data_IF_260021291846
#
_entry.id   IF_260021291846
#
_cell.length_a   1.000
_cell.length_b   1.000
_cell.length_c   1.000
_cell.angle_alpha   90.00
_cell.angle_beta   90.00
_cell.angle_gamma   90.00
#
_symmetry.space_group_name_H-M   'P 1'
#
loop_
_entity.id
_entity.type
_entity.pdbx_description
1 polymer ?
#
# COMPACT_ATOMS: atom_id res chain seq x y z
N UNK A 1 12.58 8.75 -2.92
CA UNK A 1 12.58 9.48 -1.94
C UNK A 1 11.33 9.58 -1.24
N UNK A 2 10.16 8.91 -1.71
CA UNK A 2 8.59 9.20 -0.97
C UNK A 2 8.65 7.66 -0.39
N UNK A 3 9.21 6.65 -0.81
CA UNK A 3 9.29 5.05 -0.55
C UNK A 3 9.73 4.76 1.22
N UNK A 4 10.78 5.30 1.18
CA UNK A 4 11.33 5.25 2.35
C UNK A 4 10.49 5.87 3.69
N UNK A 5 10.08 7.01 3.90
CA UNK A 5 9.54 7.64 4.66
C UNK A 5 7.99 6.80 4.87
N UNK A 6 7.46 6.64 3.51
CA UNK A 6 5.92 5.35 3.53
C UNK A 6 6.46 4.02 4.48
N UNK A 7 7.53 3.50 4.01
CA UNK A 7 8.00 2.24 4.99
C UNK A 7 8.20 2.34 6.54
N UNK A 8 8.91 3.48 6.74
CA UNK A 8 8.68 3.73 7.72
C UNK A 8 7.65 4.15 9.05
N UNK A 9 6.50 4.83 8.13
CA UNK A 9 5.29 5.24 8.83
C UNK A 9 4.24 3.75 8.72
N UNK A 10 3.99 3.09 7.39
CA UNK A 10 3.28 1.94 7.49
C UNK A 10 3.53 0.35 8.33
N UNK A 11 5.30 0.59 8.83
CA UNK A 11 5.68 -0.74 9.64
C UNK A 11 5.05 0.29 11.33
N UNK A 12 5.36 1.21 11.48
CA UNK A 12 5.11 1.65 12.64
C UNK A 12 3.35 1.42 13.05
N UNK A 13 2.50 1.79 12.41
CA UNK A 13 1.04 1.75 12.77
C UNK A 13 0.76 0.22 12.12
N UNK A 14 1.51 -0.74 11.69
CA UNK A 14 1.03 -2.34 11.72
C UNK A 14 1.24 -2.85 13.00
N UNK A 15 2.45 -2.55 13.62
CA UNK A 15 2.71 -2.83 15.01
C UNK A 15 2.09 -2.10 16.37
N UNK A 16 1.90 -0.97 15.70
CA UNK A 16 0.79 -0.50 16.66
C UNK A 16 -0.89 -0.80 17.14
N UNK A 17 -1.38 -1.47 15.86
CA UNK A 17 -2.77 -2.44 15.61
C UNK A 17 -2.55 -3.46 16.16
N UNK A 18 -1.32 -4.51 16.10
CA UNK A 18 -1.38 -5.80 17.00
C UNK A 18 -0.84 -5.49 18.51
N UNK A 19 -0.21 -4.66 19.11
CA UNK A 19 0.12 -4.14 20.46
C UNK A 19 -1.62 -3.84 20.96
N UNK A 20 -2.26 -2.58 20.09
CA UNK A 20 -3.53 -2.15 20.49
C UNK A 20 -4.64 -4.12 20.85
N UNK A 21 -4.51 -4.79 19.74
CA UNK A 21 -5.93 -5.62 20.10
C UNK A 21 -4.80 -6.64 21.18
N UNK A 22 -3.86 -7.08 21.35
CA UNK A 22 -3.32 -7.72 22.31
C UNK A 22 -3.24 -6.89 23.42
N UNK A 23 -3.13 -5.88 24.22
CA UNK A 23 -3.83 -5.06 24.75
C UNK A 23 -5.45 -5.22 25.40
N UNK A 24 -5.76 -5.31 24.11
CA UNK A 24 -7.83 -5.27 24.91
C UNK A 24 -7.88 -6.75 25.16
N UNK A 25 -7.36 -7.77 25.14
CA UNK A 25 -7.53 -9.04 25.31
C UNK A 25 -6.76 -9.34 27.11
N UNK A 26 -7.59 -9.30 27.64
CA UNK A 26 -7.28 -9.87 29.24
C UNK A 26 -6.57 -11.70 29.06
N UNK A 27 -7.07 -12.38 28.27
CA UNK A 27 -6.21 -13.98 28.59
C UNK A 27 -5.19 -14.46 27.11
N UNK A 28 -4.46 -14.74 27.29
CA UNK A 28 -2.94 -15.14 26.48
C UNK A 28 -3.46 -16.05 25.88
N UNK A 29 -4.31 -17.03 25.96
CA UNK A 29 -5.28 -18.48 25.30
C UNK A 29 -5.42 -17.58 24.19
N UNK A 30 -6.03 -16.34 24.22
CA UNK A 30 -7.16 -15.86 22.93
C UNK A 30 -5.98 -14.77 21.90
N UNK A 31 -4.80 -14.86 22.44
CA UNK A 31 -3.70 -13.65 21.36
C UNK A 31 -3.97 -14.06 20.15
N UNK A 32 -3.61 -15.36 19.48
CA UNK A 32 -3.48 -16.17 18.50
C UNK A 32 -5.19 -15.94 17.70
N UNK A 33 -5.91 -16.06 18.71
CA UNK A 33 -7.05 -15.65 17.79
C UNK A 33 -7.65 -14.19 17.30
N UNK A 34 -7.12 -13.02 18.35
CA UNK A 34 -7.42 -11.79 18.38
C UNK A 34 -5.93 -11.63 17.46
N UNK A 35 -4.75 -12.02 17.27
CA UNK A 35 -4.12 -11.97 15.75
C UNK A 35 -4.83 -12.02 14.34
N UNK A 36 -5.25 -13.14 14.20
CA UNK A 36 -6.04 -13.70 13.28
C UNK A 36 -6.81 -13.06 12.93
N UNK A 37 -7.65 -12.10 13.52
CA UNK A 37 -8.53 -11.70 13.44
C UNK A 37 -8.45 -10.21 12.63
N UNK A 38 -7.12 -9.49 13.44
CA UNK A 38 -7.07 -8.39 13.05
C UNK A 38 -6.00 -8.75 11.18
N UNK A 39 -5.35 -10.15 11.37
CA UNK A 39 -4.58 -10.46 10.16
C UNK A 39 -5.69 -10.56 8.75
N UNK A 40 -6.92 -10.75 9.55
CA UNK A 40 -8.26 -11.27 8.52
C UNK A 40 -8.43 -9.75 8.08
N UNK A 41 -8.89 -8.97 9.06
CA UNK A 41 -9.27 -7.62 8.46
C UNK A 41 -8.41 -6.95 7.61
N UNK A 42 -7.19 -7.02 7.81
CA UNK A 42 -6.03 -6.43 7.21
C UNK A 42 -6.26 -7.20 5.74
N UNK A 43 -6.19 -8.18 5.75
CA UNK A 43 -6.32 -8.66 4.06
C UNK A 43 -7.48 -8.50 3.42
N UNK A 44 -8.25 -8.20 3.92
CA UNK A 44 -9.92 -7.46 3.29
C UNK A 44 -9.58 -5.93 2.96
N UNK A 45 -8.77 -5.47 3.66
CA UNK A 45 -8.38 -3.55 3.49
C UNK A 45 -7.37 -3.91 1.96
N UNK A 46 -6.40 -4.99 2.57
CA UNK A 46 -5.67 -5.21 1.03
C UNK A 46 -6.12 -5.10 0.07
N UNK A 47 -6.96 -6.70 0.02
CA UNK A 47 -8.13 -6.82 -1.32
C UNK A 47 -8.90 -5.59 -1.92
N UNK A 48 -9.43 -4.70 -0.95
CA UNK A 48 -9.77 -3.69 -1.51
C UNK A 48 -8.87 -2.25 -1.87
N UNK A 49 -7.78 -2.36 -1.33
CA UNK A 49 -6.93 -1.42 -1.80
C UNK A 49 -6.16 -1.76 -3.15
N UNK A 50 -6.07 -2.96 -3.22
CA UNK A 50 -5.32 -3.79 -4.60
C UNK A 50 -6.43 -3.13 -5.49
N UNK A 51 -7.90 -3.70 -5.77
CA UNK A 51 -8.98 -3.70 -6.77
C UNK A 51 -8.56 -2.03 -6.96
N UNK A 52 -9.07 -1.31 -6.05
CA UNK A 52 -8.89 0.60 -6.57
C UNK A 52 -7.46 0.67 -7.18
N UNK A 53 -6.30 0.15 -6.52
CA UNK A 53 -5.09 1.10 -7.22
C UNK A 53 -4.86 0.10 -8.71
N UNK A 54 -6.07 -1.31 -8.61
CA UNK A 54 -5.16 -1.44 -10.27
C UNK A 54 -6.46 -0.96 -11.07
N UNK A 55 -7.49 -0.69 -10.60
CA UNK A 55 -8.38 0.11 -11.38
C UNK A 55 -7.67 1.30 -12.40
N UNK A 56 -7.47 2.27 -10.81
CA UNK A 56 -6.42 3.13 -11.75
C UNK A 56 -5.37 3.23 -12.49
N UNK A 57 -4.78 1.88 -12.11
CA UNK A 57 -3.29 1.84 -13.03
C UNK A 57 -3.76 1.40 -14.27
N UNK A 58 -4.70 0.73 -14.63
CA UNK A 58 -5.11 0.41 -15.96
C UNK A 58 -5.71 1.40 -16.68
N UNK A 59 -6.48 2.93 -15.62
CA UNK A 59 -7.25 3.48 -16.72
C UNK A 59 -5.98 4.66 -16.84
N UNK A 60 -5.27 4.78 -16.11
CA UNK A 60 -3.84 6.05 -16.18
C UNK A 60 -3.11 5.68 -17.13
N UNK A 61 -2.11 4.75 -17.02
CA UNK A 61 -0.81 4.49 -17.51
C UNK A 61 -1.10 4.06 -19.37
N UNK A 62 -2.08 3.98 -19.96
CA UNK A 62 -2.75 3.48 -21.14
C UNK A 62 -2.85 4.68 -21.84
N UNK A 63 -3.77 5.97 -21.03
CA UNK A 63 -3.91 7.07 -21.43
C UNK A 63 -2.98 7.75 -21.41
N UNK A 64 -2.02 8.17 -20.62
CA UNK A 64 -0.49 9.11 -20.00
C UNK A 64 0.70 8.64 -21.53
N UNK A 65 0.49 7.04 -21.90
CA UNK A 65 1.20 6.53 -22.55
C UNK A 65 1.13 7.03 -23.77
N UNK A 66 -0.16 6.77 -24.32
CA UNK A 66 -1.05 7.43 -25.64
C UNK A 66 -0.61 8.83 -25.54
N UNK A 67 -0.78 9.81 -24.41
CA UNK A 67 -0.37 11.27 -24.81
C UNK A 67 1.18 12.01 -24.97
N UNK A 68 2.17 10.81 -24.49
CA UNK A 68 3.53 11.22 -24.19
C UNK A 68 4.27 10.57 -25.22
N UNK A 69 3.99 9.12 -25.73
CA UNK A 69 4.75 8.42 -26.64
C UNK A 69 4.91 8.74 -27.86
N UNK A 70 6.10 8.97 -28.83
CA UNK A 70 5.77 9.35 -29.65
C UNK A 70 5.62 8.40 -31.07
N UNK A 71 5.57 9.25 -32.01
CA UNK A 71 4.49 8.86 -32.99
C UNK A 71 4.91 7.44 -33.61
N UNK A 72 5.96 7.11 -33.34
CA UNK A 72 6.99 5.98 -34.05
C UNK A 72 6.31 4.91 -33.23
N UNK A 73 6.18 4.93 -32.25
CA UNK A 73 6.18 4.15 -30.68
C UNK A 73 4.70 4.13 -30.67
N UNK A 74 3.89 5.10 -30.78
CA UNK A 74 2.43 4.51 -30.47
C UNK A 74 1.45 3.53 -31.30
N UNK A 75 1.71 2.42 -32.09
CA UNK A 75 1.12 1.78 -32.30
C UNK A 75 1.68 0.27 -31.69
N UNK A 76 2.88 0.60 -30.74
CA UNK A 76 3.62 -0.32 -29.88
C UNK A 76 2.72 -0.11 -28.43
N UNK A 77 1.92 0.88 -28.30
CA UNK A 77 1.33 1.02 -26.83
C UNK A 77 0.30 0.07 -26.49
N UNK A 78 -0.21 -0.73 -26.79
CA UNK A 78 -0.94 -1.69 -26.25
C UNK A 78 0.10 -2.79 -25.57
N UNK A 79 1.52 -2.78 -26.15
CA UNK A 79 2.68 -4.13 -25.61
C UNK A 79 3.36 -3.18 -24.71
N UNK A 80 3.71 -2.15 -24.86
CA UNK A 80 4.47 -1.17 -24.20
C UNK A 80 3.48 -0.99 -22.92
N UNK A 81 2.50 -0.62 -22.79
CA UNK A 81 1.18 -0.59 -21.36
C UNK A 81 0.91 -1.96 -20.73
N UNK A 82 1.34 -2.84 -21.41
CA UNK A 82 1.43 -4.44 -20.63
C UNK A 82 2.54 -5.17 -20.45
N UNK A 83 3.63 -4.39 -21.06
CA UNK A 83 5.04 -5.51 -20.89
C UNK A 83 6.07 -4.45 -19.88
N UNK A 84 6.47 -4.69 -19.06
CA UNK A 84 7.67 -4.23 -18.11
C UNK A 84 8.92 -4.73 -19.02
N UNK A 85 9.01 -5.75 -19.20
CA UNK A 85 10.46 -6.25 -20.00
C UNK A 85 10.97 -5.31 -21.05
N UNK A 86 9.63 -4.71 -22.26
CA UNK A 86 9.43 -4.01 -22.92
C UNK A 86 10.04 -2.49 -22.83
N UNK A 87 9.02 -2.15 -21.66
CA UNK A 87 9.76 -0.66 -21.23
C UNK A 87 11.13 -0.70 -21.10
N UNK A 88 11.48 -1.89 -20.53
CA UNK A 88 13.07 -1.74 -20.10
C UNK A 88 13.90 -1.98 -21.11
N UNK A 89 13.71 -2.11 -22.11
CA UNK A 89 14.72 -2.52 -23.31
C UNK A 89 15.04 -1.15 -24.04
N UNK A 90 13.58 -0.14 -23.70
CA UNK A 90 14.04 0.88 -24.28
C UNK A 90 15.64 1.31 -23.60
N UNK A 91 16.22 2.39 -24.67
CA UNK A 91 17.64 2.98 -23.78
C UNK A 91 17.16 4.13 -22.77
N UNK A 92 18.05 3.95 -22.14
CA UNK A 92 18.00 5.26 -20.86
C UNK A 92 18.15 6.41 -21.46
N UNK A 93 17.46 6.75 -21.19
CA UNK A 93 17.39 8.87 -22.48
C UNK A 93 16.75 8.71 -23.24
N UNK A 94 16.34 7.87 -24.16
CA UNK A 94 15.43 7.50 -25.29
C UNK A 94 14.52 8.65 -24.90
N UNK A 95 13.45 9.22 -25.58
CA UNK A 95 12.25 9.92 -25.78
C UNK A 95 11.02 8.64 -25.48
N UNK A 96 11.19 7.60 -25.07
CA UNK A 96 10.16 6.85 -25.22
C UNK A 96 10.35 6.28 -24.14
N UNK A 97 11.51 6.07 -23.62
CA UNK A 97 12.00 6.32 -22.21
C UNK A 97 12.06 6.94 -20.88
N UNK A 98 11.98 8.21 -21.71
CA UNK A 98 11.59 9.26 -20.49
C UNK A 98 10.03 9.54 -20.43
N UNK A 99 8.71 9.16 -22.05
CA UNK A 99 7.79 9.33 -22.14
C UNK A 99 7.21 8.49 -21.20
N UNK A 100 8.05 7.40 -20.91
CA UNK A 100 7.35 6.34 -19.90
C UNK A 100 7.36 6.72 -18.35
N UNK A 101 8.24 6.95 -18.02
CA UNK A 101 8.87 7.38 -17.13
C UNK A 101 8.16 8.85 -16.57
N UNK A 102 7.44 9.39 -17.70
CA UNK A 102 6.38 10.36 -17.20
C UNK A 102 4.96 9.94 -17.02
N UNK A 103 4.60 8.87 -18.03
CA UNK A 103 3.62 8.48 -17.38
C UNK A 103 3.41 7.97 -16.25
N UNK A 104 4.42 7.23 -15.32
CA UNK A 104 4.64 6.15 -14.42
C UNK A 104 4.48 7.20 -13.32
N UNK A 105 5.34 8.61 -13.65
CA UNK A 105 5.08 9.67 -12.66
C UNK A 105 3.95 10.17 -12.16
N UNK A 106 2.87 9.78 -13.21
CA UNK A 106 1.54 10.64 -13.31
C UNK A 106 0.94 9.45 -12.68
N UNK A 107 1.13 8.39 -12.95
CA UNK A 107 0.37 7.48 -11.96
C UNK A 107 0.47 6.58 -11.21
N UNK A 108 1.54 7.08 -10.59
CA UNK A 108 1.70 6.81 -8.91
C UNK A 108 1.23 7.59 -7.97
N UNK A 109 1.42 9.39 -9.23
CA UNK A 109 0.87 10.60 -8.34
C UNK A 109 -0.49 10.26 -7.83
N UNK A 110 -1.38 9.48 -9.03
CA UNK A 110 -2.72 9.69 -8.49
C UNK A 110 -3.03 8.32 -7.34
N UNK A 111 -1.90 7.41 -7.22
CA UNK A 111 -2.04 6.34 -6.82
C UNK A 111 -1.90 6.85 -5.06
N UNK A 112 -0.67 7.89 -4.84
CA UNK A 112 -0.85 7.87 -3.85
C UNK A 112 -1.83 9.66 -3.43
N UNK A 113 -2.64 10.16 -4.22
CA UNK A 113 -3.68 11.19 -3.69
C UNK A 113 -4.73 10.05 -3.56
N UNK A 114 -5.10 8.97 -3.81
CA UNK A 114 -5.98 8.17 -3.93
C UNK A 114 -5.70 7.65 -2.03
N UNK A 115 -4.46 6.96 -1.90
CA UNK A 115 -4.25 6.72 -0.57
C UNK A 115 -3.95 7.63 0.43
N UNK A 116 -3.75 8.61 0.20
CA UNK A 116 -3.75 9.52 1.50
C UNK A 116 -5.36 10.59 1.84
N UNK A 117 -6.06 9.72 0.41
CA UNK A 117 -7.90 10.47 0.84
C UNK A 117 -8.31 8.95 1.90
N UNK A 118 -7.67 7.84 1.85
CA UNK A 118 -8.27 6.64 2.36
C UNK A 118 -7.77 6.72 3.71
N UNK A 119 -6.37 7.21 4.25
CA UNK A 119 -5.78 7.71 5.85
C UNK A 119 -6.78 8.24 6.31
N UNK A 120 -7.35 9.42 5.61
CA UNK A 120 -8.51 9.82 6.36
C UNK A 120 -9.46 8.58 6.95
N UNK A 121 -9.88 7.95 6.63
CA UNK A 121 -10.70 6.76 7.54
C UNK A 121 -9.86 5.91 8.50
N UNK A 122 -8.71 6.00 8.18
CA UNK A 122 -7.65 5.65 9.41
C UNK A 122 -7.18 6.37 10.18
N UNK A 123 -7.58 7.48 9.86
CA UNK A 123 -7.33 8.83 11.60
C UNK A 123 -8.78 8.71 12.56
N UNK A 124 -9.64 8.92 11.36
CA UNK A 124 -11.23 8.68 12.23
C UNK A 124 -11.39 7.17 12.80
N UNK A 125 -10.31 6.23 12.49
CA UNK A 125 -11.13 4.52 13.25
C UNK A 125 -9.64 5.21 14.40
N UNK A 126 -8.82 5.58 13.79
CA UNK A 126 -7.67 5.03 15.35
C UNK A 126 -8.06 6.20 16.44
N UNK A 127 -9.04 7.61 16.41
CA UNK A 127 -9.61 8.40 17.04
C UNK A 127 -10.77 7.59 18.09
N UNK A 128 -11.04 6.62 17.33
CA UNK A 128 -12.02 5.88 17.85
C UNK A 128 -11.17 4.75 18.97
N UNK A 129 -10.40 4.48 18.86
CA UNK A 129 -9.33 3.43 19.94
C UNK A 129 -9.83 3.97 21.13
N UNK A 130 -9.84 3.06 22.33
CA UNK A 130 -10.08 3.13 23.26
C UNK A 130 -8.72 3.41 23.94
N UNK A 131 -8.45 4.22 25.00
CA UNK A 131 -7.32 4.36 25.67
C UNK A 131 -6.89 3.47 26.78
N UNK A 132 -6.11 2.59 26.31
CA UNK A 132 -5.96 1.30 27.42
C UNK A 132 -4.77 1.88 28.13
N UNK A 133 -4.55 1.84 28.96
CA UNK A 133 -3.18 1.78 29.71
C UNK A 133 -2.29 0.72 29.98
N UNK A 134 -1.55 0.29 28.97
CA UNK A 134 -0.83 -0.70 28.95
C UNK A 134 0.40 -0.82 30.17
N UNK A 135 0.49 -0.42 31.32
CA UNK A 135 1.83 -0.03 32.16
C UNK A 135 1.11 -1.42 33.19
N UNK A 136 -0.28 -1.37 33.63
CA UNK A 136 -0.48 -2.36 34.30
C UNK A 136 -0.62 -3.82 33.99
N UNK A 137 -0.27 -3.85 32.49
CA UNK A 137 -0.59 -5.27 32.24
C UNK A 137 0.49 -5.80 32.59
N UNK A 138 0.35 -6.80 33.82
CA UNK A 138 1.12 -7.87 33.79
C UNK A 138 1.88 -8.69 32.94
N UNK A 139 2.79 -8.69 32.57
CA UNK A 139 3.23 -10.10 31.47
C UNK A 139 3.58 -11.29 32.81
N UNK A 140 2.20 -12.41 32.46
CA UNK A 140 2.74 -13.51 32.58
C UNK A 140 3.79 -13.87 32.25
N UNK A 141 4.39 -14.66 33.35
CA UNK A 141 5.81 -15.15 32.90
C UNK A 141 5.33 -16.75 32.73
N UNK A 142 5.29 -16.87 31.27
CA UNK A 142 5.60 -18.29 29.96
C UNK A 142 6.28 -18.83 30.93
N UNK A 143 6.04 -20.81 31.81
CA UNK A 143 6.84 -21.45 31.71
C UNK A 143 6.99 -22.33 30.33
N UNK A 144 7.48 -22.30 29.65
CA UNK A 144 7.57 -22.87 28.37
C UNK A 144 7.65 -24.19 29.71
N UNK A 145 7.27 -25.44 29.25
CA UNK A 145 7.78 -26.73 29.28
C UNK A 145 8.17 -27.66 28.15
#
# INVERSE_FOLDING_TARGET
MSQLILAVGSGSIMITAEIAILAAVSEQQYFAVAIALVSMCSSIGQAVGLTVSSAIWQDVIPRKLAEYLPAEDLPNLPIIAADIVTQLSFPVGSPTRLAIQHAYGDAHRLLFIAGTVVWVLGFVGAAMWKNINIKNIKQTKGRVA
#
